data_IF_164211921987
#
_entry.id   IF_164211921987
#
_cell.length_a   1.000
_cell.length_b   1.000
_cell.length_c   1.000
_cell.angle_alpha   90.00
_cell.angle_beta   90.00
_cell.angle_gamma   90.00
#
_symmetry.space_group_name_H-M   'P 1'
#
loop_
_entity.id
_entity.type
_entity.pdbx_description
1 polymer ?
#
# COMPACT_ATOMS: atom_id res chain seq x y z
N UNK A 1 12.38 -10.41 2.15
CA UNK A 1 12.66 -9.32 1.56
C UNK A 1 11.37 -8.79 0.27
N UNK A 2 11.53 -7.34 0.79
CA UNK A 2 10.59 -6.88 -0.17
C UNK A 2 10.36 -6.91 -1.90
N UNK A 3 8.87 -7.25 -2.25
CA UNK A 3 8.96 -7.19 -3.82
C UNK A 3 7.95 -5.93 -4.17
N UNK A 4 8.52 -5.13 -5.20
CA UNK A 4 7.49 -4.19 -5.73
C UNK A 4 7.90 -2.90 -4.85
N UNK A 5 7.82 -1.84 -5.84
CA UNK A 5 7.69 -0.91 -5.51
C UNK A 5 6.01 -0.28 -4.65
N UNK A 6 5.70 0.34 -3.99
CA UNK A 6 4.51 0.66 -3.07
C UNK A 6 4.35 2.26 -3.37
N UNK A 7 2.91 2.74 -3.64
CA UNK A 7 2.47 4.11 -3.67
C UNK A 7 1.18 4.11 -3.04
N UNK A 8 0.85 4.34 -1.61
CA UNK A 8 -0.66 4.73 -1.08
C UNK A 8 -0.98 5.90 -1.50
N UNK A 9 -2.24 6.16 -2.30
CA UNK A 9 -2.59 7.05 -2.70
C UNK A 9 -3.66 7.98 -1.92
N UNK A 10 -3.32 9.32 -2.08
CA UNK A 10 -3.54 10.00 -3.45
C UNK A 10 -2.33 10.58 -3.98
N UNK A 11 -1.15 9.61 -3.69
CA UNK A 11 0.14 10.28 -4.08
C UNK A 11 0.94 10.86 -3.63
N UNK A 12 0.79 11.65 -2.61
CA UNK A 12 1.29 12.49 -1.71
C UNK A 12 2.07 11.66 -1.37
N UNK A 13 3.71 12.70 -0.82
CA UNK A 13 4.54 11.92 0.38
C UNK A 13 4.90 12.66 1.15
N UNK A 14 4.96 12.65 2.59
CA UNK A 14 3.82 11.14 2.98
C UNK A 14 2.68 11.70 2.84
N UNK A 15 1.88 10.11 2.59
CA UNK A 15 0.42 9.95 1.98
C UNK A 15 -0.99 10.65 3.32
N UNK A 16 -1.62 11.82 2.79
CA UNK A 16 -2.27 12.00 3.97
C UNK A 16 -3.51 11.04 4.41
N UNK A 17 -3.95 10.30 5.45
CA UNK A 17 -4.85 9.61 5.41
C UNK A 17 -5.60 10.57 6.59
N UNK A 18 -7.26 10.86 6.61
CA UNK A 18 -7.77 11.20 7.49
C UNK A 18 -8.79 10.13 7.99
N UNK A 19 -8.14 9.76 9.48
CA UNK A 19 -9.66 8.87 10.45
C UNK A 19 -10.76 9.15 10.42
N UNK A 20 -11.35 9.74 10.09
CA UNK A 20 -12.56 10.30 10.10
C UNK A 20 -13.47 10.05 8.94
N UNK A 21 -12.73 9.97 7.76
CA UNK A 21 -12.63 9.47 6.52
C UNK A 21 -13.94 8.03 6.29
N UNK A 22 -15.27 8.11 5.70
CA UNK A 22 -15.52 6.77 5.61
C UNK A 22 -15.32 6.42 4.38
N UNK A 23 -14.14 7.09 3.57
CA UNK A 23 -13.78 6.32 1.85
C UNK A 23 -13.29 5.55 2.17
N UNK A 24 -12.17 4.94 0.71
CA UNK A 24 -11.78 3.86 0.60
C UNK A 24 -9.95 4.66 0.32
N UNK A 25 -9.16 4.20 1.53
CA UNK A 25 -7.92 4.29 0.77
C UNK A 25 -7.18 3.20 -0.34
N UNK A 26 -6.58 3.75 -1.06
CA UNK A 26 -5.87 3.55 -2.32
C UNK A 26 -4.56 2.87 -2.21
N UNK A 27 -3.91 1.80 -2.84
CA UNK A 27 -2.60 1.18 -2.78
C UNK A 27 -2.45 0.58 -3.71
N UNK A 28 -1.43 1.38 -4.57
CA UNK A 28 -0.94 0.23 -5.52
C UNK A 28 0.45 -0.23 -5.54
N UNK A 29 0.66 -1.61 -6.01
CA UNK A 29 1.95 -2.64 -5.89
C UNK A 29 2.24 -2.05 -7.39
N UNK A 30 3.36 -1.91 -7.77
CA UNK A 30 4.30 -1.99 -8.68
C UNK A 30 4.00 -2.78 -9.42
N UNK A 31 3.57 -2.87 -11.36
CA UNK A 31 3.98 -4.18 -11.84
C UNK A 31 5.10 -4.74 -12.05
N UNK A 32 6.04 -5.74 -12.97
CA UNK A 32 7.12 -6.12 -13.30
C UNK A 32 7.35 -5.50 -14.52
N UNK A 33 8.47 -5.12 -14.63
CA UNK A 33 9.31 -4.60 -15.83
C UNK A 33 10.52 -4.60 -15.96
N UNK A 34 10.81 -6.03 -15.22
CA UNK A 34 12.13 -6.14 -15.27
C UNK A 34 13.40 -5.91 -13.98
N UNK A 35 12.79 -4.80 -13.31
CA UNK A 35 13.44 -4.60 -12.14
C UNK A 35 12.84 -4.08 -11.16
N UNK A 36 13.02 -4.99 -10.21
CA UNK A 36 12.60 -4.66 -8.76
C UNK A 36 10.83 -4.68 -8.46
N UNK A 37 10.09 -4.46 -10.00
CA UNK A 37 8.72 -4.63 -9.43
C UNK A 37 8.18 -6.21 -9.30
N UNK A 38 6.89 -6.57 -8.89
CA UNK A 38 6.77 -7.74 -9.06
C UNK A 38 5.70 -8.64 -9.78
N UNK A 39 5.89 -9.31 -9.79
CA UNK A 39 5.56 -10.22 -11.12
C UNK A 39 4.27 -10.66 -10.73
N UNK A 40 3.29 -9.93 -10.89
CA UNK A 40 1.57 -9.71 -10.34
C UNK A 40 0.91 -11.32 -10.66
N UNK A 41 1.13 -12.38 -11.12
CA UNK A 41 0.67 -13.41 -11.52
C UNK A 41 0.90 -14.28 -10.79
N UNK A 42 1.85 -14.24 -10.49
CA UNK A 42 2.43 -15.07 -8.69
C UNK A 42 1.70 -14.63 -7.60
N UNK A 43 0.88 -13.75 -7.54
CA UNK A 43 0.21 -13.48 -6.50
C UNK A 43 -1.17 -14.76 -6.15
N UNK A 44 -1.32 -15.22 -5.05
CA UNK A 44 -2.71 -15.53 -4.34
C UNK A 44 -3.41 -14.08 -4.03
N UNK A 45 -3.99 -13.69 -4.91
CA UNK A 45 -5.12 -12.64 -4.79
C UNK A 45 -6.31 -12.61 -3.87
N UNK A 46 -6.22 -14.04 -3.08
CA UNK A 46 -7.40 -14.15 -1.85
C UNK A 46 -6.50 -13.84 -0.73
N UNK A 47 -5.38 -13.99 -0.42
CA UNK A 47 -4.53 -13.66 0.65
C UNK A 47 -4.01 -11.95 1.04
N UNK A 48 -4.70 -11.00 0.13
CA UNK A 48 -4.48 -9.76 0.42
C UNK A 48 -4.52 -9.06 1.72
N UNK A 49 -3.61 -8.24 2.53
CA UNK A 49 -3.78 -7.82 3.22
C UNK A 49 -2.88 -6.73 2.94
N UNK A 50 -3.59 -5.56 3.70
CA UNK A 50 -2.68 -4.26 4.00
C UNK A 50 -2.25 -3.66 5.13
N UNK A 51 -1.07 -4.13 5.60
CA UNK A 51 -0.24 -3.91 6.81
C UNK A 51 0.14 -2.86 7.53
N UNK A 52 0.59 -2.16 8.90
CA UNK A 52 0.78 -1.39 9.35
C UNK A 52 1.40 -1.77 10.95
N UNK A 53 2.68 -0.98 11.00
CA UNK A 53 2.71 -0.80 12.25
C UNK A 53 2.12 -0.40 13.50
N UNK A 54 1.32 -0.44 14.41
CA UNK A 54 0.65 -0.24 15.76
C UNK A 54 1.01 -0.95 17.29
N UNK A 55 1.73 -0.60 17.49
CA UNK A 55 2.31 -1.70 18.54
C UNK A 55 2.62 -2.71 18.23
N UNK A 56 2.95 -2.97 17.67
CA UNK A 56 3.63 -4.61 16.66
C UNK A 56 2.60 -4.07 15.35
N UNK A 57 2.77 -5.62 13.98
CA UNK A 57 2.02 -5.37 13.08
C UNK A 57 0.59 -5.65 12.88
N UNK A 58 -0.31 -5.13 11.82
CA UNK A 58 -1.60 -4.96 11.92
C UNK A 58 -1.49 -5.73 10.39
N UNK A 59 -2.91 -6.02 10.32
CA UNK A 59 -3.18 -6.83 9.20
C UNK A 59 -4.54 -6.23 8.84
N UNK A 60 -5.14 -6.08 7.25
CA UNK A 60 -6.41 -5.62 7.25
C UNK A 60 -6.49 -6.32 6.18
N UNK A 61 -7.31 -7.73 6.09
CA UNK A 61 -7.72 -8.24 4.95
C UNK A 61 -8.53 -8.21 4.52
N UNK A 62 -9.71 -7.83 4.52
CA UNK A 62 -10.71 -6.68 4.13
C UNK A 62 -10.39 -6.06 2.83
N UNK A 63 -10.02 -6.35 1.96
CA UNK A 63 -9.35 -5.64 0.50
C UNK A 63 -10.32 -5.64 -0.46
N UNK A 64 -10.25 -4.88 -1.57
CA UNK A 64 -11.03 -5.30 -2.66
C UNK A 64 -9.53 -4.87 -3.71
N UNK A 65 -9.21 -5.41 -5.01
CA UNK A 65 -8.37 -5.30 -5.92
C UNK A 65 -8.78 -5.12 -7.09
N UNK A 66 -7.74 -4.12 -8.30
CA UNK A 66 -7.99 -4.15 -9.94
C UNK A 66 -6.76 -4.29 -10.02
N UNK A 67 -6.23 -4.41 -11.38
CA UNK A 67 -5.44 -4.10 -12.06
C UNK A 67 -5.74 -2.39 -13.25
N UNK A 68 -4.64 -2.09 -12.93
CA UNK A 68 -4.61 -0.62 -13.50
C UNK A 68 -3.14 0.27 -13.39
N UNK A 69 -2.52 0.88 -14.70
CA UNK A 69 -1.64 1.70 -14.69
C UNK A 69 -1.25 2.61 -14.04
N UNK A 70 -0.72 2.96 -12.95
CA UNK A 70 -1.10 3.66 -12.17
C UNK A 70 0.41 4.19 -11.18
N UNK A 71 0.90 3.44 -11.21
CA UNK A 71 2.94 3.62 -10.83
C UNK A 71 3.52 4.05 -12.06
N UNK A 72 4.63 5.16 -12.23
CA UNK A 72 5.68 5.77 -12.76
C UNK A 72 6.83 5.15 -12.66
N UNK A 73 7.22 4.48 -11.86
CA UNK A 73 8.37 3.88 -11.05
C UNK A 73 9.09 2.86 -10.97
N UNK A 74 9.01 2.26 -11.79
CA UNK A 74 10.26 0.88 -12.32
C UNK A 74 11.31 1.51 -13.22
N UNK A 75 12.26 1.74 -12.96
CA UNK A 75 13.40 1.42 -11.89
C UNK A 75 14.19 2.44 -11.20
N UNK A 76 14.95 1.93 -10.33
CA UNK A 76 15.63 2.67 -9.00
C UNK A 76 16.70 3.85 -10.17
N UNK A 77 16.54 5.07 -9.94
CA UNK A 77 17.49 6.25 -10.33
C UNK A 77 16.53 7.13 -9.56
N UNK A 78 17.60 7.24 -8.04
CA UNK A 78 16.87 8.84 -7.39
C UNK A 78 15.84 9.32 -7.29
N UNK A 79 14.70 8.25 -6.45
CA UNK A 79 14.11 9.60 -5.53
C UNK A 79 14.69 9.81 -4.04
N UNK A 80 15.49 10.71 -4.00
CA UNK A 80 16.05 11.70 -2.98
C UNK A 80 14.90 12.43 -2.73
N UNK A 81 13.71 12.51 -3.36
CA UNK A 81 12.42 13.41 -3.31
C UNK A 81 10.98 12.63 -3.16
N UNK A 82 10.65 12.88 -2.13
CA UNK A 82 9.25 12.91 -1.70
C UNK A 82 8.49 13.25 -3.38
N UNK A 83 8.11 12.42 -4.80
CA UNK A 83 7.77 12.56 -5.93
C UNK A 83 6.59 11.88 -5.72
N UNK A 84 5.09 12.79 -6.14
CA UNK A 84 4.12 12.14 -6.46
C UNK A 84 3.79 11.29 -7.63
N UNK A 85 3.89 10.14 -7.78
CA UNK A 85 3.29 8.88 -8.28
C UNK A 85 2.28 9.43 -9.56
N UNK A 86 2.12 9.79 -10.26
CA UNK A 86 1.14 11.14 -11.10
C UNK A 86 0.69 10.40 -12.56
N UNK A 87 1.53 9.36 -13.07
CA UNK A 87 0.90 8.63 -14.30
C UNK A 87 1.41 7.42 -14.29
N UNK A 88 1.07 6.75 -14.90
CA UNK A 88 1.56 4.61 -15.14
C UNK A 88 3.23 4.84 -15.97
N UNK A 89 3.34 3.60 -16.17
CA UNK A 89 5.07 3.55 -16.94
C UNK A 89 4.53 2.95 -17.88
N UNK A 90 3.39 2.26 -18.19
CA UNK A 90 3.30 1.33 -18.98
C UNK A 90 3.15 -0.54 -18.70
N UNK A 91 3.43 -0.30 -17.67
CA UNK A 91 2.95 -1.94 -16.74
C UNK A 91 2.01 -1.78 -15.90
N UNK A 92 1.31 -3.36 -15.86
CA UNK A 92 0.07 -3.39 -14.98
C UNK A 92 0.50 -3.63 -13.04
N UNK A 93 -0.17 -2.17 -12.78
CA UNK A 93 0.10 -2.24 -10.97
C UNK A 93 -1.11 -3.45 -10.87
N UNK A 94 -0.64 -4.07 -9.25
CA UNK A 94 -2.16 -3.92 -8.98
C UNK A 94 -2.52 -3.22 -7.58
N UNK A 95 -3.68 -2.65 -7.64
CA UNK A 95 -4.37 -1.68 -7.00
C UNK A 95 -5.53 -2.53 -5.58
N UNK A 96 -5.07 -2.32 -4.46
CA UNK A 96 -5.82 -2.22 -3.80
C UNK A 96 -6.57 -1.83 -2.71
N UNK A 97 -7.27 -1.60 -2.41
CA UNK A 97 -8.39 -0.62 -1.46
C UNK A 97 -9.01 -1.26 -0.41
N UNK A 98 -8.97 -0.69 0.63
CA UNK A 98 -9.62 -0.60 1.65
C UNK A 98 -10.21 0.21 2.54
N UNK A 99 -11.15 0.08 3.11
CA UNK A 99 -12.13 1.01 3.50
C UNK A 99 -11.06 1.74 5.11
N UNK A 100 -11.20 3.45 4.92
CA UNK A 100 -10.12 3.72 6.12
C UNK A 100 -10.77 3.47 7.63
N UNK A 101 -12.33 2.77 7.83
CA UNK A 101 -12.91 2.64 9.14
C UNK A 101 -11.81 1.12 9.05
N UNK A 102 -11.71 -0.04 8.16
CA UNK A 102 -11.34 -1.29 8.42
C UNK A 102 -9.84 -1.38 9.42
N UNK A 103 -8.59 -0.43 8.96
CA UNK A 103 -7.67 -0.17 9.05
C UNK A 103 -7.95 1.21 10.90
N UNK A 104 -8.69 1.71 11.03
CA UNK A 104 -8.88 2.22 11.91
C UNK A 104 -9.25 1.62 13.03
N UNK A 105 -10.52 0.59 12.95
CA UNK A 105 -10.83 -0.70 13.65
C UNK A 105 -9.55 -1.79 13.86
N UNK A 106 -8.49 -1.36 13.10
CA UNK A 106 -7.41 -2.60 13.04
C UNK A 106 -6.45 -1.86 14.05
N UNK A 107 -6.56 -0.80 14.54
CA UNK A 107 -5.66 0.45 15.34
C UNK A 107 -4.81 1.12 14.59
N UNK A 108 -5.29 1.50 13.52
CA UNK A 108 -4.62 2.60 13.02
C UNK A 108 -4.85 4.06 13.89
N UNK A 109 -3.37 5.00 13.95
CA UNK A 109 -2.93 6.03 14.65
C UNK A 109 -2.26 6.65 14.37
N UNK A 110 -2.39 8.02 15.15
CA UNK A 110 -1.46 9.09 14.69
C UNK A 110 -0.03 8.94 14.56
N UNK A 111 0.49 7.65 15.61
CA UNK A 111 1.93 7.56 15.25
C UNK A 111 2.32 6.47 14.24
N UNK A 112 1.76 6.27 13.19
CA UNK A 112 1.54 4.95 12.17
C UNK A 112 2.17 6.23 10.84
N UNK A 113 3.65 5.82 10.40
CA UNK A 113 4.20 6.10 9.76
C UNK A 113 4.32 5.68 8.07
N UNK A 114 3.86 4.54 8.40
CA UNK A 114 4.05 3.65 6.86
C UNK A 114 2.82 2.38 6.84
N UNK A 115 2.93 2.14 5.62
CA UNK A 115 1.86 0.70 5.04
C UNK A 115 2.44 0.49 3.73
N UNK A 116 2.09 -0.97 4.07
CA UNK A 116 2.52 -1.88 2.20
C UNK A 116 1.37 -2.56 2.46
N UNK A 117 1.44 -3.71 1.19
CA UNK A 117 0.64 -4.66 0.76
C UNK A 117 1.59 -5.78 1.09
N UNK A 118 0.85 -7.52 1.56
CA UNK A 118 1.15 -8.30 1.81
C UNK A 118 0.31 -9.35 0.98
N UNK A 119 0.61 -10.39 0.45
CA UNK A 119 0.05 -11.57 0.13
C UNK A 119 0.96 -13.00 0.14
N UNK A 120 0.51 -14.14 -0.13
CA UNK A 120 0.43 -15.26 -0.44
C UNK A 120 1.13 -15.74 -2.15
N UNK A 121 1.97 -16.60 -2.50
CA UNK A 121 2.66 -16.82 -3.29
C UNK A 121 2.12 -18.16 -3.88
N UNK A 122 1.33 -18.06 -4.84
CA UNK A 122 0.47 -19.10 -6.06
C UNK A 122 1.34 -20.61 -5.63
N UNK A 123 1.20 -21.63 -4.93
CA UNK A 123 1.52 -22.70 -4.94
C UNK A 123 3.00 -23.05 -4.02
N UNK A 124 2.95 -21.81 -3.22
CA UNK A 124 3.86 -21.43 -2.24
C UNK A 124 3.32 -22.73 -1.04
N UNK A 125 4.26 -23.01 -0.04
CA UNK A 125 3.76 -23.32 1.15
C UNK A 125 3.16 -21.87 1.67
N UNK A 126 1.59 -22.23 2.72
CA UNK A 126 0.67 -21.01 3.05
C UNK A 126 1.51 -20.29 4.16
N UNK A 127 2.79 -20.79 4.66
CA UNK A 127 3.17 -19.85 5.63
C UNK A 127 4.27 -18.62 4.83
N UNK A 128 4.91 -18.90 3.73
CA UNK A 128 5.36 -18.29 3.05
C UNK A 128 4.53 -16.75 2.57
N UNK A 129 5.33 -15.62 2.96
CA UNK A 129 4.44 -14.07 2.89
C UNK A 129 5.34 -13.40 2.15
N UNK A 130 4.90 -12.80 0.96
CA UNK A 130 5.60 -11.78 0.14
C UNK A 130 5.13 -9.96 0.87
N UNK A 131 5.86 -8.90 0.74
CA UNK A 131 5.14 -7.78 0.70
C UNK A 131 5.83 -7.07 0.04
N UNK A 132 5.02 -6.01 -0.28
CA UNK A 132 5.61 -4.79 -1.50
C UNK A 132 6.45 -3.95 -0.25
N UNK A 133 7.01 -2.96 -0.64
CA UNK A 133 7.90 -1.88 -0.21
C UNK A 133 7.03 -0.93 0.81
N UNK A 134 7.54 -0.55 1.80
CA UNK A 134 7.30 0.41 2.56
C UNK A 134 6.88 1.62 2.10
N UNK A 135 5.36 2.01 2.05
CA UNK A 135 5.21 3.55 1.88
C UNK A 135 4.88 4.85 2.97
N UNK A 136 5.45 5.78 2.70
CA UNK A 136 4.99 6.53 3.79
C UNK A 136 4.19 7.65 3.84
N UNK A 137 2.99 7.71 5.33
CA UNK A 137 1.81 7.81 5.71
C UNK A 137 1.46 8.88 6.11
N UNK A 138 0.71 9.72 6.44
CA UNK A 138 0.54 10.93 7.46
C UNK A 138 -0.78 10.74 7.83
N UNK A 139 -0.83 10.08 8.83
CA UNK A 139 -2.04 9.99 9.84
C UNK A 139 -2.97 11.04 10.57
N UNK A 140 -3.52 11.34 10.07
CA UNK A 140 -4.55 12.89 10.46
C UNK A 140 -5.97 12.61 11.17
N UNK A 141 -5.51 12.92 12.83
CA UNK A 141 -6.88 12.88 13.56
C UNK A 141 -7.39 14.44 13.44
N UNK A 142 -7.81 14.96 12.46
CA UNK A 142 -8.54 15.86 12.61
C UNK A 142 -9.23 16.14 14.03
N UNK A 143 -8.55 16.89 15.14
CA UNK A 143 -8.71 17.03 16.20
C UNK A 143 -10.23 17.54 16.61
N UNK A 144 -10.95 16.74 17.98
CA UNK A 144 -11.79 18.12 18.30
C UNK A 144 -11.15 19.55 18.30
N UNK A 145 -11.48 20.33 17.62
CA UNK A 145 -11.51 21.33 17.40
C UNK A 145 -11.05 22.19 18.88
N UNK A 146 -10.72 23.32 19.13
CA UNK A 146 -10.39 24.37 20.36
C UNK A 146 -11.89 24.12 21.02
N UNK A 147 -12.09 23.48 21.98
CA UNK A 147 -12.96 23.60 23.61
C UNK A 147 -13.44 24.99 23.45
#
# INVERSE_FOLDING_TARGET
>A
MAHGNTDVKPGSDPNPINMKERGVLTIAVAGFDGVNGTDLSTIDLDTLQVQFNANGQKNVTNVTYRFDDVINASPLADLGTPTPVTTGDGYMDLVVKVKVQDLVSAGLATFVHQMNVGWQVNGSDPVEWEESTWDEIRVMNPGKGPK
#
